data_IF_975647265373
#
_entry.id   IF_975647265373
#
_cell.length_a   1.000
_cell.length_b   1.000
_cell.length_c   1.000
_cell.angle_alpha   90.00
_cell.angle_beta   90.00
_cell.angle_gamma   90.00
#
_symmetry.space_group_name_H-M   'P 1'
#
loop_
_entity.id
_entity.type
_entity.pdbx_description
1 polymer ?
#
# COMPACT_ATOMS: atom_id res chain seq x y z
N UNK A 1 -5.08 22.05 -22.26
CA UNK A 1 -4.73 21.25 -23.22
C UNK A 1 -5.42 19.60 -22.72
N UNK A 2 -5.76 19.01 -23.61
CA UNK A 2 -6.77 17.77 -22.51
C UNK A 2 -5.65 16.26 -23.01
N UNK A 3 -5.95 16.36 -21.37
CA UNK A 3 -4.85 15.37 -21.03
C UNK A 3 -5.21 14.05 -21.72
N UNK A 4 -4.01 13.07 -21.97
CA UNK A 4 -4.69 11.39 -22.41
C UNK A 4 -3.80 10.76 -21.86
N UNK A 5 -4.50 10.29 -20.72
CA UNK A 5 -4.57 9.31 -19.97
C UNK A 5 -5.07 7.84 -20.22
N UNK A 6 -3.96 6.74 -21.01
CA UNK A 6 -4.38 5.64 -21.42
C UNK A 6 -5.63 4.78 -20.93
N UNK A 7 -6.49 4.19 -21.54
CA UNK A 7 -7.58 3.44 -20.95
C UNK A 7 -7.08 2.34 -20.45
N UNK A 8 -5.69 1.55 -20.26
CA UNK A 8 -5.39 0.73 -19.70
C UNK A 8 -4.71 1.27 -18.36
N UNK A 9 -4.11 2.60 -18.07
CA UNK A 9 -3.79 3.69 -16.92
C UNK A 9 -5.08 3.40 -15.97
N UNK A 10 -6.25 4.51 -16.91
CA UNK A 10 -7.28 4.60 -16.02
C UNK A 10 -7.77 3.49 -15.36
N UNK A 11 -7.98 1.99 -16.32
CA UNK A 11 -8.47 1.08 -15.70
C UNK A 11 -8.19 0.63 -14.47
N UNK A 12 -7.08 0.69 -14.53
CA UNK A 12 -5.62 0.27 -13.58
C UNK A 12 -5.60 0.38 -12.10
N UNK A 13 -5.74 2.40 -12.68
CA UNK A 13 -6.35 3.20 -11.42
C UNK A 13 -7.18 3.19 -10.87
N UNK A 14 -8.42 2.42 -11.68
CA UNK A 14 -10.09 3.03 -11.01
C UNK A 14 -10.06 1.08 -10.40
N UNK A 15 -9.11 0.52 -10.46
CA UNK A 15 -9.30 -0.72 -9.43
C UNK A 15 -8.80 -0.65 -8.15
N UNK A 16 -7.41 0.09 -8.26
CA UNK A 16 -6.96 0.37 -7.06
C UNK A 16 -7.90 1.56 -6.28
N UNK A 17 -8.13 2.73 -6.89
CA UNK A 17 -9.13 3.86 -5.85
C UNK A 17 -10.60 3.70 -6.58
N UNK A 18 -11.14 3.15 -6.49
CA UNK A 18 -12.58 3.68 -7.27
C UNK A 18 -13.21 4.96 -7.10
N UNK A 19 -13.12 5.65 -8.18
CA UNK A 19 -13.57 7.09 -8.07
C UNK A 19 -13.41 8.23 -7.31
N UNK A 20 -11.83 7.91 -7.23
CA UNK A 20 -10.92 8.72 -6.68
C UNK A 20 -10.45 9.98 -8.00
N UNK A 21 -10.53 11.11 -7.64
CA UNK A 21 -10.32 11.81 -8.64
C UNK A 21 -9.16 12.61 -7.56
N UNK A 22 -7.93 12.46 -8.74
CA UNK A 22 -6.60 13.27 -7.91
C UNK A 22 -7.12 14.88 -8.12
N UNK A 23 -5.88 15.47 -7.05
CA UNK A 23 -6.15 16.86 -6.56
C UNK A 23 -4.96 17.25 -7.45
N UNK A 24 -3.95 16.64 -7.40
CA UNK A 24 -2.84 16.75 -8.25
C UNK A 24 -3.18 16.85 -9.74
N UNK A 25 -4.56 16.35 -10.28
CA UNK A 25 -4.93 16.55 -11.54
C UNK A 25 -4.96 17.66 -12.07
N UNK A 26 -5.98 18.60 -10.93
CA UNK A 26 -6.78 19.97 -10.72
C UNK A 26 -5.13 21.11 -10.77
N UNK A 27 -4.14 20.90 -10.70
CA UNK A 27 -3.49 21.95 -11.05
C UNK A 27 -1.92 21.62 -11.44
N UNK A 28 -1.39 20.06 -11.70
CA UNK A 28 -0.40 19.71 -12.34
C UNK A 28 -0.89 18.59 -13.23
N UNK A 29 -1.28 19.03 -14.56
CA UNK A 29 -2.49 17.96 -14.95
C UNK A 29 -1.59 17.60 -16.28
N UNK A 30 -0.31 17.73 -16.33
CA UNK A 30 0.91 17.36 -17.51
C UNK A 30 1.55 16.12 -16.45
N UNK A 31 1.68 16.75 -15.33
CA UNK A 31 2.66 15.88 -14.75
C UNK A 31 1.92 14.51 -14.59
N UNK A 32 0.64 14.66 -13.59
CA UNK A 32 -0.37 13.48 -13.63
C UNK A 32 -0.65 12.62 -14.58
N UNK A 33 -0.76 13.19 -16.19
CA UNK A 33 -0.74 12.46 -17.80
C UNK A 33 0.38 11.74 -17.56
N UNK A 34 1.61 11.70 -17.24
CA UNK A 34 2.96 11.55 -17.05
C UNK A 34 2.92 10.16 -16.54
N UNK A 35 2.91 10.52 -14.99
CA UNK A 35 3.04 9.62 -14.18
C UNK A 35 1.51 8.60 -14.62
N UNK A 36 0.52 8.77 -14.73
CA UNK A 36 -0.37 7.48 -14.77
C UNK A 36 0.07 6.68 -15.94
N UNK A 37 0.13 6.98 -17.03
CA UNK A 37 0.55 6.20 -18.19
C UNK A 37 1.74 5.27 -17.76
N UNK A 38 2.83 6.25 -17.14
CA UNK A 38 4.59 5.21 -16.86
C UNK A 38 3.81 4.49 -16.15
N UNK A 39 3.03 4.50 -14.61
CA UNK A 39 2.55 4.15 -13.55
C UNK A 39 1.83 3.20 -13.99
N UNK A 40 0.79 2.56 -14.35
CA UNK A 40 -0.33 2.39 -14.64
C UNK A 40 -0.61 1.75 -15.36
N UNK A 41 -0.10 2.28 -16.80
CA UNK A 41 -0.01 0.91 -17.80
C UNK A 41 1.31 0.66 -17.93
N UNK A 42 2.12 1.31 -18.37
CA UNK A 42 3.67 0.64 -19.16
C UNK A 42 4.60 -0.24 -17.77
N UNK A 43 4.67 0.37 -16.64
CA UNK A 43 5.02 -0.29 -15.27
C UNK A 43 4.17 -1.52 -15.15
N UNK A 44 2.90 -1.60 -15.23
CA UNK A 44 1.96 -2.57 -14.64
C UNK A 44 2.35 -3.92 -16.32
N UNK A 45 2.15 -3.31 -17.57
CA UNK A 45 2.57 -4.03 -18.74
C UNK A 45 3.65 -4.69 -18.41
N UNK A 46 4.77 -4.15 -17.60
CA UNK A 46 6.19 -4.90 -17.82
C UNK A 46 6.26 -5.58 -16.33
N UNK A 47 6.15 -6.94 -16.58
CA UNK A 47 6.42 -7.92 -15.41
C UNK A 47 5.12 -8.91 -14.97
N UNK A 48 5.20 -9.84 -14.15
CA UNK A 48 4.20 -10.74 -13.78
C UNK A 48 4.17 -10.71 -12.89
N UNK A 49 3.98 -9.62 -12.13
CA UNK A 49 4.17 -9.55 -10.51
C UNK A 49 2.16 -9.19 -10.20
N UNK A 50 1.42 -9.46 -9.93
CA UNK A 50 -0.07 -9.91 -9.34
C UNK A 50 0.02 -8.44 -8.66
N UNK A 51 -1.28 -7.28 -8.85
CA UNK A 51 -1.51 -6.44 -8.37
C UNK A 51 -1.44 -6.29 -6.93
N UNK A 52 -1.83 -7.07 -5.98
CA UNK A 52 -1.81 -7.31 -4.41
C UNK A 52 -0.41 -7.15 -3.94
N UNK A 53 0.97 -7.69 -4.08
CA UNK A 53 2.33 -8.19 -4.18
C UNK A 53 2.11 -6.90 -4.31
N UNK A 54 1.85 -6.07 -5.84
CA UNK A 54 2.84 -4.99 -6.40
C UNK A 54 2.42 -3.86 -5.47
N UNK A 55 1.06 -3.97 -4.86
CA UNK A 55 0.48 -2.71 -4.36
C UNK A 55 1.57 -2.92 -2.54
N UNK A 56 1.34 -4.30 -1.58
CA UNK A 56 2.06 -4.36 -0.72
C UNK A 56 3.94 -3.78 -0.96
N UNK A 57 4.25 -4.07 -2.05
CA UNK A 57 5.78 -3.58 -2.27
C UNK A 57 5.93 -2.31 -2.09
N UNK A 58 5.06 -1.33 -3.38
CA UNK A 58 4.46 0.13 -3.44
C UNK A 58 4.79 0.48 -1.76
N UNK A 59 3.82 0.12 -0.71
CA UNK A 59 3.39 0.35 0.63
C UNK A 59 4.94 0.25 1.49
N UNK A 60 5.67 -0.78 1.03
CA UNK A 60 7.31 -0.95 1.96
C UNK A 60 7.72 0.46 1.22
N UNK A 61 8.08 0.08 0.32
CA UNK A 61 8.47 1.31 -0.65
C UNK A 61 8.48 2.52 0.01
N UNK A 62 6.86 3.23 0.24
CA UNK A 62 6.37 4.88 1.10
C UNK A 62 6.88 4.62 2.75
N UNK A 63 7.04 3.43 3.81
CA UNK A 63 7.39 3.56 4.62
C UNK A 63 9.17 3.41 4.61
N UNK A 64 9.55 3.02 3.35
CA UNK A 64 11.06 3.46 3.85
C UNK A 64 11.52 4.93 3.60
N UNK A 65 11.04 5.33 2.62
CA UNK A 65 10.86 6.76 2.26
C UNK A 65 10.15 7.96 3.15
N UNK A 66 9.32 7.26 4.05
CA UNK A 66 8.86 8.25 5.24
C UNK A 66 7.31 9.00 4.31
N UNK A 67 7.12 8.77 3.09
CA UNK A 67 6.16 8.92 1.86
C UNK A 67 4.61 8.78 2.78
N UNK A 68 3.95 9.74 3.85
CA UNK A 68 2.69 9.31 4.71
C UNK A 68 1.62 9.18 4.11
N UNK A 69 1.72 10.34 3.12
CA UNK A 69 0.45 10.73 2.38
C UNK A 69 0.35 9.41 1.29
N UNK A 70 1.19 9.05 0.63
CA UNK A 70 1.15 7.90 -0.47
C UNK A 70 0.90 6.46 0.12
N UNK A 71 1.53 6.79 1.76
CA UNK A 71 1.42 5.00 2.09
C UNK A 71 -0.15 5.25 2.25
N UNK A 72 -0.47 6.08 3.15
CA UNK A 72 -2.42 6.14 3.32
C UNK A 72 -2.82 5.96 1.87
N UNK A 73 -2.66 6.09 0.97
CA UNK A 73 -3.46 5.79 -0.26
C UNK A 73 -3.16 4.61 -0.29
N UNK A 74 -2.22 3.62 -0.61
CA UNK A 74 -1.82 2.76 -1.18
C UNK A 74 -2.38 1.64 0.05
N UNK A 75 -2.43 1.97 1.69
CA UNK A 75 -3.49 0.96 2.58
C UNK A 75 -4.79 0.99 1.73
N UNK A 76 -5.45 1.97 1.45
CA UNK A 76 -6.76 2.11 0.73
C UNK A 76 -7.01 1.09 -0.30
N UNK A 77 -5.96 1.28 -0.79
CA UNK A 77 -5.86 0.35 -2.68
C UNK A 77 -5.62 -1.01 -2.11
N UNK A 78 -4.80 -1.36 -1.11
CA UNK A 78 -4.16 -2.75 -0.87
C UNK A 78 -5.91 -2.98 -0.24
N UNK A 79 -6.32 -2.62 0.46
CA UNK A 79 -8.11 -3.10 1.05
C UNK A 79 -8.73 -2.90 -0.03
N UNK A 80 -9.15 -1.97 -0.75
CA UNK A 80 -9.79 -2.14 -1.88
C UNK A 80 -9.89 -3.56 -2.89
N UNK A 81 -8.43 -3.70 -3.15
CA UNK A 81 -8.55 -5.15 -3.85
C UNK A 81 -8.25 -6.31 -3.29
N UNK A 82 -8.27 -6.21 -1.80
CA UNK A 82 -8.77 -7.35 -0.99
C UNK A 82 -7.38 -8.26 -0.22
N UNK A 83 -6.06 -7.38 -0.06
CA UNK A 83 -5.08 -7.71 0.68
C UNK A 83 -5.74 -7.06 1.96
N UNK A 84 -5.47 -9.01 3.14
CA UNK A 84 -6.41 -8.67 4.33
C UNK A 84 -5.01 -7.23 5.13
N UNK A 85 -6.07 -7.23 6.45
CA UNK A 85 -6.00 -6.35 7.32
C UNK A 85 -4.85 -6.96 8.02
N UNK A 86 -4.43 -8.11 8.03
CA UNK A 86 -3.36 -9.05 8.63
C UNK A 86 -2.22 -8.70 7.73
N UNK A 87 -1.98 -8.97 6.57
CA UNK A 87 -1.22 -8.78 5.47
C UNK A 87 -0.50 -7.15 5.76
N UNK A 88 -1.75 -6.21 5.31
CA UNK A 88 -1.09 -4.96 5.66
C UNK A 88 -0.43 -4.78 7.12
N UNK A 89 -0.72 -5.08 7.93
CA UNK A 89 0.65 -4.89 9.37
C UNK A 89 2.13 -5.94 9.52
N UNK A 90 1.59 -7.23 8.68
CA UNK A 90 3.06 -7.37 8.23
C UNK A 90 3.77 -6.82 7.80
N UNK A 91 3.49 -5.67 6.25
CA UNK A 91 4.32 -5.10 5.79
C UNK A 91 4.94 -4.08 6.86
N UNK A 92 4.20 -3.46 7.63
CA UNK A 92 4.58 -3.13 8.60
C UNK A 92 5.47 -3.68 9.61
N UNK A 93 5.54 -4.54 10.12
CA UNK A 93 6.15 -5.61 10.77
C UNK A 93 7.63 -5.68 10.09
N UNK A 94 7.68 -6.36 9.21
CA UNK A 94 8.31 -6.59 8.61
C UNK A 94 9.67 -5.32 7.69
N UNK A 95 8.84 -4.55 7.71
CA UNK A 95 9.41 -2.98 7.74
C UNK A 95 10.45 -2.17 8.92
N UNK A 96 9.98 -2.57 10.13
CA UNK A 96 10.86 -2.72 11.07
C UNK A 96 12.08 -2.89 10.92
N UNK A 97 12.58 -3.80 10.25
CA UNK A 97 14.05 -4.29 10.21
C UNK A 97 14.98 -3.09 9.10
N UNK A 98 14.12 -3.00 8.35
CA UNK A 98 14.80 -2.28 7.17
C UNK A 98 14.72 -0.81 7.10
N UNK A 99 13.95 0.32 7.52
CA UNK A 99 13.18 1.49 7.52
C UNK A 99 13.38 1.74 8.72
N UNK A 100 13.67 1.24 10.01
CA UNK A 100 13.51 1.26 11.01
C UNK A 100 12.26 2.00 11.66
N UNK A 101 12.28 1.61 13.09
CA UNK A 101 11.09 1.63 14.31
C UNK A 101 10.39 3.10 14.05
N UNK A 102 10.56 3.94 13.61
CA UNK A 102 10.37 5.41 14.14
C UNK A 102 8.84 5.66 12.75
N UNK A 103 9.53 5.59 11.40
CA UNK A 103 8.82 5.77 10.66
C UNK A 103 7.79 4.31 10.42
N UNK A 104 7.96 3.06 11.20
CA UNK A 104 6.93 2.40 11.03
C UNK A 104 5.66 2.53 12.29
N UNK A 105 6.02 3.31 12.95
CA UNK A 105 4.69 4.05 14.18
C UNK A 105 3.66 4.94 13.70
N UNK A 106 4.97 5.94 12.78
CA UNK A 106 3.61 6.53 12.53
C UNK A 106 3.08 6.55 11.01
N UNK A 107 3.18 5.66 10.61
CA UNK A 107 2.92 4.40 9.32
C UNK A 107 1.46 3.45 10.30
N UNK A 108 2.24 2.49 11.41
CA UNK A 108 1.26 2.30 12.11
C UNK A 108 -0.07 2.69 12.24
N UNK A 109 -0.10 3.89 13.15
CA UNK A 109 -1.13 4.75 13.38
C UNK A 109 -2.02 5.47 12.34
N UNK A 110 -1.49 5.72 11.16
CA UNK A 110 -2.21 5.74 10.46
C UNK A 110 -2.86 4.70 9.94
N UNK A 111 -2.32 3.63 9.41
CA UNK A 111 -3.05 2.48 9.21
C UNK A 111 -4.20 2.25 10.31
N UNK A 112 -3.95 2.27 11.92
CA UNK A 112 -5.08 2.17 12.45
C UNK A 112 -5.95 2.59 12.12
N UNK A 113 -5.74 4.17 11.88
CA UNK A 113 -6.94 5.09 11.85
C UNK A 113 -8.08 4.52 10.63
N UNK A 114 -7.09 3.93 9.53
CA UNK A 114 -7.84 3.94 8.16
C UNK A 114 -8.63 2.29 8.42
N UNK A 115 -8.25 1.58 9.61
CA UNK A 115 -8.96 0.24 9.94
C UNK A 115 -9.90 0.90 10.69
N UNK A 116 -10.42 1.54 11.72
CA UNK A 116 -11.64 2.62 12.12
C UNK A 116 -12.46 3.06 10.93
N UNK A 117 -11.80 3.81 10.16
CA UNK A 117 -12.55 4.03 9.46
C UNK A 117 -13.51 3.13 8.36
N UNK A 118 -12.51 2.10 7.84
CA UNK A 118 -13.27 0.93 7.59
C UNK A 118 -13.89 -0.37 8.15
N UNK A 119 -14.62 0.48 9.45
CA UNK A 119 -15.17 -0.51 10.46
C UNK A 119 -14.42 -1.97 10.71
N UNK A 120 -12.94 -1.90 10.73
CA UNK A 120 -12.27 -3.43 10.73
C UNK A 120 -11.98 -3.50 12.34
N UNK A 121 -12.01 -4.50 13.12
CA UNK A 121 -11.94 -4.19 14.66
C UNK A 121 -10.31 -4.77 15.01
N UNK A 122 -9.84 -3.80 16.10
CA UNK A 122 -8.77 -3.95 16.57
C UNK A 122 -8.89 -3.74 17.97
N UNK A 123 -7.59 -5.41 18.75
CA UNK A 123 -6.71 -5.64 18.05
C UNK A 123 -6.90 -6.76 17.04
N UNK A 124 -6.61 -6.78 15.89
CA UNK A 124 -6.54 -8.19 14.70
C UNK A 124 -6.46 -8.93 15.80
N UNK A 125 -6.96 -10.06 15.38
CA UNK A 125 -6.37 -11.88 15.85
C UNK A 125 -5.34 -12.23 15.97
N UNK A 126 -4.18 -12.74 17.10
CA UNK A 126 -3.19 -13.07 17.07
C UNK A 126 -2.74 -14.22 16.10
N UNK A 127 -1.97 -13.71 15.35
CA UNK A 127 -1.17 -14.81 13.88
C UNK A 127 0.01 -15.49 14.38
N UNK A 128 0.84 -15.31 15.14
CA UNK A 128 1.94 -15.96 15.52
C UNK A 128 1.69 -17.54 16.19
N UNK A 129 2.41 -17.99 15.54
CA UNK A 129 2.45 -19.97 15.71
C UNK A 129 3.82 -20.22 16.76
N UNK A 130 4.81 -19.10 16.89
CA UNK A 130 5.24 -18.87 17.42
C UNK A 130 5.52 -18.50 19.10
N UNK A 131 5.88 -19.33 20.57
CA UNK A 131 6.29 -17.93 21.37
C UNK A 131 8.10 -18.11 22.19
N UNK A 132 8.44 -17.40 23.25
CA UNK A 132 9.32 -17.06 23.27
C UNK A 132 9.86 -18.48 24.21
N UNK A 133 9.63 -19.47 24.47
CA UNK A 133 10.01 -20.98 24.81
C UNK A 133 10.27 -21.82 23.46
N UNK A 134 9.77 -21.15 22.23
CA UNK A 134 9.65 -22.82 20.76
C UNK A 134 10.59 -21.64 20.22
N UNK A 135 10.60 -20.54 20.29
CA UNK A 135 10.79 -19.51 18.84
C UNK A 135 13.08 -20.17 18.36
N UNK A 136 12.97 -20.58 19.48
CA UNK A 136 14.94 -21.33 18.95
C UNK A 136 14.59 -22.39 18.13
N UNK A 137 13.15 -23.07 18.48
CA UNK A 137 13.47 -24.59 18.09
C UNK A 137 12.46 -24.20 16.60
N UNK A 138 11.97 -23.54 16.43
CA UNK A 138 10.76 -23.55 15.10
C UNK A 138 11.38 -22.26 14.49
N UNK A 139 12.12 -21.57 15.05
CA UNK A 139 12.64 -20.31 14.04
C UNK A 139 11.36 -19.52 14.12
N UNK A 140 11.85 -18.01 13.32
CA UNK A 140 10.79 -16.54 13.75
C UNK A 140 9.45 -16.60 13.47
N UNK A 141 9.04 -17.39 12.57
CA UNK A 141 7.30 -17.19 12.22
C UNK A 141 6.90 -18.24 12.92
#
# INVERSE_FOLDING_TARGET
MKVNVSAEAIKNHEELWPNYQSRAAQTDPELIEIFDNWAFDEVVSHGNIDTKTRTMMIMGSCIAQGALTEYKMFVNAALNIGVSPVQVKEVLYQSVAYAGVAKVIDCLYATNEIFKERSIELPLERQSTTTPENRQAKGLG
#
